data_IF_273361342848
#
_entry.id   IF_273361342848
#
_cell.length_a   1.000
_cell.length_b   1.000
_cell.length_c   1.000
_cell.angle_alpha   90.00
_cell.angle_beta   90.00
_cell.angle_gamma   90.00
#
_symmetry.space_group_name_H-M   'P 1'
#
loop_
_entity.id
_entity.type
_entity.pdbx_description
1 polymer ?
#
# COMPACT_ATOMS: atom_id res chain seq x y z
N UNK A 1 6.13 -3.09 13.77
CA UNK A 1 5.13 -4.15 12.65
C UNK A 1 6.20 -4.53 11.20
N UNK A 2 5.78 -5.70 11.03
CA UNK A 2 6.11 -5.75 9.88
C UNK A 2 5.32 -7.34 9.16
N UNK A 3 5.36 -7.49 7.78
CA UNK A 3 4.72 -7.81 7.21
C UNK A 3 4.29 -9.55 7.75
N UNK A 4 5.27 -10.16 8.03
CA UNK A 4 5.52 -11.46 8.89
C UNK A 4 4.42 -11.09 10.16
N UNK A 5 5.02 -10.37 10.70
CA UNK A 5 3.77 -10.36 12.24
C UNK A 5 2.71 -10.04 11.85
N UNK A 6 2.00 -9.18 10.67
CA UNK A 6 0.40 -9.41 10.45
C UNK A 6 0.57 -10.78 9.90
N UNK A 7 1.00 -11.39 9.27
CA UNK A 7 0.38 -12.68 8.67
C UNK A 7 0.28 -13.72 10.00
N UNK A 8 1.58 -13.49 11.11
CA UNK A 8 1.07 -14.51 12.32
C UNK A 8 -0.09 -14.08 13.00
N UNK A 9 -0.14 -12.30 13.14
CA UNK A 9 -1.39 -12.40 13.92
C UNK A 9 -3.13 -12.60 13.04
N UNK A 10 -3.25 -12.52 11.92
CA UNK A 10 -4.27 -13.75 11.14
C UNK A 10 -4.13 -14.96 11.43
N UNK A 11 -3.38 -15.46 11.46
CA UNK A 11 -3.02 -17.15 11.95
C UNK A 11 -3.64 -16.89 13.12
N UNK A 12 -3.36 -16.33 14.43
CA UNK A 12 -3.56 -16.32 15.48
C UNK A 12 -5.19 -15.80 15.54
N UNK A 13 -5.87 -15.21 15.13
CA UNK A 13 -7.42 -14.59 15.24
C UNK A 13 -7.79 -15.62 14.55
N UNK A 14 -7.44 -16.69 13.29
CA UNK A 14 -7.98 -17.62 12.72
C UNK A 14 -8.13 -18.96 13.66
N UNK A 15 -6.95 -18.97 14.91
CA UNK A 15 -7.07 -20.13 15.50
C UNK A 15 -8.44 -19.25 16.82
N UNK A 16 -7.88 -18.48 17.09
CA UNK A 16 -8.62 -18.49 18.51
C UNK A 16 -10.30 -18.36 18.20
N UNK A 17 -10.61 -18.35 17.19
CA UNK A 17 -11.76 -18.08 16.16
C UNK A 17 -12.31 -19.50 16.42
N UNK A 18 -11.29 -20.34 16.23
CA UNK A 18 -11.28 -22.16 15.58
C UNK A 18 -12.03 -22.06 14.29
N UNK A 19 -11.60 -21.38 13.59
CA UNK A 19 -11.92 -21.27 11.88
C UNK A 19 -10.95 -22.54 11.49
N UNK A 20 -11.08 -23.48 10.76
CA UNK A 20 -10.12 -24.28 10.21
C UNK A 20 -9.66 -23.67 8.84
N UNK A 21 -10.45 -23.34 7.67
CA UNK A 21 -9.73 -22.62 7.01
C UNK A 21 -10.99 -21.02 6.77
N UNK A 22 -10.62 -20.27 5.85
CA UNK A 22 -11.22 -18.79 5.52
C UNK A 22 -11.08 -18.45 3.87
N UNK A 23 -12.05 -17.61 3.89
CA UNK A 23 -12.09 -17.11 2.57
C UNK A 23 -11.03 -15.72 2.71
N UNK A 24 -10.00 -15.61 2.27
CA UNK A 24 -9.16 -14.33 2.57
C UNK A 24 -9.79 -13.24 1.10
N UNK A 25 -9.84 -11.64 1.68
CA UNK A 25 -10.49 -10.92 0.75
C UNK A 25 -9.47 -9.56 1.14
N UNK A 26 -9.06 -9.37 -0.03
CA UNK A 26 -7.82 -7.81 0.42
C UNK A 26 -7.65 -7.22 -0.69
N UNK A 27 -7.37 -5.61 -0.24
CA UNK A 27 -7.66 -4.90 -1.57
C UNK A 27 -6.45 -3.83 -1.93
N UNK A 28 -5.58 -3.65 -2.78
CA UNK A 28 -4.34 -2.52 -2.82
C UNK A 28 -3.02 -3.59 -1.64
N UNK A 29 -2.93 -3.09 -1.06
CA UNK A 29 -1.66 -3.59 0.43
C UNK A 29 -2.44 -5.33 0.96
N UNK A 30 -3.90 -4.61 0.80
CA UNK A 30 -4.55 -5.84 1.54
C UNK A 30 -4.33 -7.42 0.35
N UNK A 31 -4.24 -7.18 -0.67
CA UNK A 31 -4.03 -8.31 -1.61
C UNK A 31 -2.84 -8.67 -1.69
N UNK A 32 -1.37 -8.11 -1.39
CA UNK A 32 -0.10 -8.31 -1.37
C UNK A 32 -0.40 -8.93 0.25
N UNK A 33 -1.28 -8.92 1.57
CA UNK A 33 -0.92 -8.99 2.33
C UNK A 33 -1.81 -10.60 2.31
N UNK A 34 -2.43 -10.29 2.04
CA UNK A 34 -3.08 -11.97 1.70
C UNK A 34 -2.80 -12.36 1.07
N UNK A 35 -2.03 -12.66 -0.22
CA UNK A 35 -1.23 -13.62 -0.58
C UNK A 35 -0.49 -14.20 -0.16
N UNK A 36 0.84 -13.21 0.59
CA UNK A 36 1.93 -13.95 1.25
C UNK A 36 1.40 -14.89 2.41
N UNK A 37 -0.14 -14.28 3.07
CA UNK A 37 -0.56 -15.36 4.08
C UNK A 37 -1.37 -16.43 3.67
N UNK A 38 -1.53 -16.28 2.04
CA UNK A 38 -2.33 -17.49 1.01
C UNK A 38 -0.76 -18.70 0.93
N UNK A 39 0.36 -17.57 0.39
CA UNK A 39 1.84 -18.86 0.49
C UNK A 39 2.16 -19.19 1.77
N UNK A 40 2.00 -18.58 2.65
CA UNK A 40 2.29 -19.05 4.00
C UNK A 40 1.47 -20.20 4.73
N UNK A 41 0.45 -19.92 4.58
CA UNK A 41 -1.08 -21.09 4.86
C UNK A 41 -1.39 -21.56 3.65
N UNK A 42 -1.19 -21.82 2.80
CA UNK A 42 -2.03 -22.35 1.73
C UNK A 42 -3.39 -23.30 1.95
N UNK A 43 -3.09 -24.14 2.80
CA UNK A 43 -3.82 -25.02 3.69
C UNK A 43 -5.01 -24.25 4.76
N UNK A 44 -4.68 -23.13 4.66
CA UNK A 44 -5.77 -22.36 5.49
C UNK A 44 -6.85 -21.64 4.67
N UNK A 45 -6.51 -21.32 3.35
CA UNK A 45 -7.33 -20.94 2.66
C UNK A 45 -8.03 -21.42 1.33
N UNK A 46 -9.62 -21.16 1.74
CA UNK A 46 -10.44 -21.90 0.71
C UNK A 46 -10.29 -20.94 -0.13
N UNK A 47 -10.34 -19.52 -0.48
CA UNK A 47 -10.16 -18.59 -1.93
C UNK A 47 -10.00 -17.43 -1.41
N UNK A 48 -9.37 -16.83 -2.37
CA UNK A 48 -8.65 -15.38 -2.70
C UNK A 48 -9.84 -14.30 -3.12
N UNK A 49 -10.15 -13.33 -2.89
CA UNK A 49 -11.09 -12.60 -3.73
C UNK A 49 -9.84 -11.02 -3.37
N UNK A 50 -9.30 -10.61 -4.64
CA UNK A 50 -8.19 -9.83 -4.70
C UNK A 50 -9.14 -8.41 -5.70
N UNK A 51 -8.88 -7.11 -5.24
CA UNK A 51 -8.62 -5.87 -5.49
C UNK A 51 -7.88 -5.09 -5.83
N UNK A 52 -7.87 -4.58 -6.92
CA UNK A 52 -6.59 -3.56 -7.42
C UNK A 52 -5.27 -4.11 -6.64
N UNK A 53 -4.89 -5.48 -7.41
CA UNK A 53 -3.41 -5.84 -7.14
C UNK A 53 -2.27 -5.41 -7.28
N UNK A 54 -2.11 -5.51 -5.59
CA UNK A 54 -0.71 -5.01 -5.40
C UNK A 54 0.78 -5.98 -5.34
N UNK A 55 2.06 -5.85 -5.82
CA UNK A 55 2.89 -7.32 -5.15
C UNK A 55 3.91 -5.99 -4.63
N UNK A 56 3.85 -4.40 -4.16
CA UNK A 56 4.73 -4.21 -3.31
C UNK A 56 6.16 -4.22 -4.14
N UNK A 57 6.42 -4.90 -5.15
CA UNK A 57 7.56 -4.54 -5.53
C UNK A 57 8.28 -3.36 -5.71
N UNK A 58 9.44 -2.58 -5.64
CA UNK A 58 10.68 -1.56 -6.02
C UNK A 58 9.84 -0.77 -7.04
N UNK A 59 9.59 -1.37 -7.94
CA UNK A 59 8.88 -0.83 -9.40
C UNK A 59 7.49 -0.29 -8.95
N UNK A 60 6.71 -1.06 -8.44
CA UNK A 60 5.22 -0.44 -8.51
C UNK A 60 5.63 0.35 -7.33
N UNK A 61 6.54 0.74 -6.28
CA UNK A 61 6.92 1.92 -5.07
C UNK A 61 7.15 3.12 -6.02
N UNK A 62 8.32 2.62 -7.24
CA UNK A 62 8.82 3.81 -8.10
C UNK A 62 7.96 4.33 -8.95
N UNK A 63 6.56 3.94 -9.35
CA UNK A 63 6.01 4.04 -10.56
C UNK A 63 5.22 4.89 -9.56
N UNK A 64 4.47 4.73 -8.23
CA UNK A 64 3.51 5.63 -7.68
C UNK A 64 3.96 6.96 -7.25
N UNK A 65 5.31 6.65 -6.34
CA UNK A 65 5.79 7.43 -5.72
C UNK A 65 7.04 8.24 -6.05
N UNK A 66 7.42 8.26 -7.71
CA UNK A 66 8.68 8.84 -8.18
C UNK A 66 8.56 8.83 -9.67
N UNK A 67 8.24 8.23 -10.45
CA UNK A 67 7.99 8.00 -11.77
C UNK A 67 7.33 7.34 -12.43
N UNK A 68 6.02 7.61 -13.06
CA UNK A 68 4.87 6.99 -13.77
C UNK A 68 3.59 7.53 -13.28
N UNK A 69 2.54 7.80 -12.43
CA UNK A 69 1.69 8.00 -12.03
C UNK A 69 1.70 10.04 -12.03
N UNK A 70 2.76 10.18 -11.80
CA UNK A 70 3.20 11.66 -11.99
C UNK A 70 3.01 12.16 -13.39
N UNK A 71 3.29 11.70 -14.27
CA UNK A 71 3.09 11.82 -15.80
C UNK A 71 1.38 12.18 -15.94
N UNK A 72 0.77 11.23 -15.67
CA UNK A 72 -0.82 11.02 -15.41
C UNK A 72 -1.40 11.79 -15.02
N UNK A 73 -0.89 12.62 -13.30
CA UNK A 73 -1.50 13.50 -12.55
C UNK A 73 -0.58 14.61 -12.40
N UNK A 74 -0.37 15.08 -13.22
CA UNK A 74 1.17 15.99 -13.18
C UNK A 74 0.40 17.44 -12.35
N UNK A 75 -0.51 17.64 -12.11
CA UNK A 75 -1.56 19.00 -11.29
C UNK A 75 -1.09 18.32 -9.59
N UNK A 76 -1.91 17.48 -9.21
CA UNK A 76 -1.50 16.70 -8.29
C UNK A 76 -0.23 16.18 -7.72
N UNK A 77 0.41 16.22 -8.23
CA UNK A 77 2.17 15.55 -7.95
C UNK A 77 2.98 16.61 -7.88
N UNK A 78 2.38 18.57 -8.16
CA UNK A 78 2.87 19.22 -7.73
C UNK A 78 2.74 19.71 -6.02
N UNK A 79 1.51 19.21 -5.81
CA UNK A 79 1.20 19.36 -4.25
C UNK A 79 1.71 18.31 -3.54
N UNK A 80 2.03 17.12 -4.36
CA UNK A 80 2.58 15.80 -3.26
C UNK A 80 4.37 16.26 -3.50
N UNK A 81 4.73 17.06 -4.42
CA UNK A 81 6.65 18.10 -4.21
C UNK A 81 6.42 18.71 -3.01
N UNK A 82 5.38 19.38 -3.18
CA UNK A 82 5.26 20.66 -2.23
C UNK A 82 6.23 20.65 -0.74
N UNK A 83 5.99 19.81 -0.36
CA UNK A 83 6.81 19.64 1.47
C UNK A 83 7.83 19.16 1.25
N UNK A 84 8.32 18.85 0.28
CA UNK A 84 10.12 18.42 0.05
C UNK A 84 10.76 19.02 -0.57
N UNK A 85 11.36 19.45 -0.32
CA UNK A 85 13.54 19.89 -0.50
C UNK A 85 13.32 19.71 -1.86
N UNK A 86 14.08 20.73 -3.07
CA UNK A 86 14.15 20.30 -4.36
C UNK A 86 15.41 19.16 -4.41
N UNK A 87 15.99 18.99 -3.48
CA UNK A 87 17.33 18.59 -3.37
C UNK A 87 17.16 16.68 -2.89
N UNK A 88 16.00 16.55 -2.59
CA UNK A 88 15.55 15.59 -2.16
C UNK A 88 14.71 14.96 -2.80
N UNK A 89 14.22 15.35 -3.77
CA UNK A 89 13.15 14.51 -4.96
C UNK A 89 13.48 13.64 -5.70
N UNK A 90 14.51 13.33 -5.80
CA UNK A 90 14.86 12.20 -6.26
C UNK A 90 14.67 10.50 -5.42
N UNK A 91 13.95 10.77 -4.02
CA UNK A 91 13.63 9.87 -3.54
C UNK A 91 12.57 9.82 -2.56
N UNK A 92 11.58 9.92 -2.94
CA UNK A 92 10.09 10.61 -2.37
C UNK A 92 9.81 9.71 -1.17
N UNK A 93 10.31 8.54 -1.13
CA UNK A 93 9.76 7.66 -0.10
C UNK A 93 10.38 8.11 0.85
N UNK A 94 12.28 7.97 0.74
CA UNK A 94 12.94 8.43 1.81
C UNK A 94 12.64 9.99 2.21
N UNK A 95 12.97 10.97 1.55
CA UNK A 95 12.48 12.19 1.97
C UNK A 95 11.15 12.15 2.83
N UNK A 96 10.03 11.62 2.50
CA UNK A 96 8.83 11.48 3.09
C UNK A 96 8.48 10.75 4.69
N UNK A 97 9.49 9.85 4.57
CA UNK A 97 9.63 8.94 5.80
C UNK A 97 10.64 9.92 7.01
N UNK A 98 11.41 11.11 6.16
CA UNK A 98 12.25 11.47 7.42
C UNK A 98 11.44 12.75 8.21
N UNK A 99 10.42 13.25 6.86
CA UNK A 99 9.33 14.50 7.25
C UNK A 99 8.39 13.66 8.36
N UNK A 100 7.85 12.40 8.03
CA UNK A 100 6.72 11.82 8.98
C UNK A 100 7.41 11.43 10.24
N UNK A 101 8.55 11.23 10.38
CA UNK A 101 9.59 10.61 11.13
C UNK A 101 10.69 11.86 12.25
N UNK A 102 10.56 12.49 11.28
CA UNK A 102 11.49 13.91 12.61
C UNK A 102 11.03 14.48 13.51
N UNK A 103 11.32 15.35 14.10
CA UNK A 103 11.57 16.07 15.40
C UNK A 103 11.19 17.68 14.85
N UNK A 104 10.59 17.73 13.64
CA UNK A 104 10.03 18.97 13.11
C UNK A 104 8.27 18.57 13.35
N UNK A 105 7.33 18.99 14.46
CA UNK A 105 6.16 19.45 14.49
C UNK A 105 5.82 19.67 13.46
N UNK A 106 5.67 20.63 12.64
CA UNK A 106 5.22 21.42 12.11
C UNK A 106 4.84 20.96 10.37
N UNK A 107 6.79 20.26 9.99
CA UNK A 107 6.34 19.76 8.71
C UNK A 107 5.65 18.86 8.57
N UNK A 108 5.83 17.76 9.60
CA UNK A 108 4.96 16.26 9.61
C UNK A 108 3.28 16.57 9.43
N UNK A 109 2.30 16.73 9.87
CA UNK A 109 0.84 17.20 9.19
C UNK A 109 1.00 17.77 8.04
N UNK A 110 2.20 18.41 7.07
CA UNK A 110 1.76 18.98 5.99
C UNK A 110 2.33 17.53 5.17
N UNK A 111 3.06 16.92 5.14
CA UNK A 111 4.00 16.09 4.63
C UNK A 111 2.45 14.66 4.65
N UNK A 112 2.26 14.48 5.78
CA UNK A 112 1.32 13.62 5.86
C UNK A 112 -0.22 13.60 5.06
N UNK A 113 -0.18 14.86 5.34
CA UNK A 113 -1.80 15.55 4.46
C UNK A 113 -1.94 15.32 2.77
N UNK A 114 -0.36 16.08 2.61
CA UNK A 114 0.32 15.84 0.53
C UNK A 114 0.55 14.63 0.14
N UNK A 115 1.20 13.35 1.17
CA UNK A 115 1.09 11.57 1.16
C UNK A 115 -0.68 11.54 0.81
N UNK A 116 -1.35 11.94 1.82
CA UNK A 116 -2.49 11.28 1.88
C UNK A 116 -3.22 11.51 0.31
N UNK A 117 -3.41 13.28 0.16
CA UNK A 117 -3.93 13.63 -0.86
C UNK A 117 -3.61 13.15 -2.27
N UNK A 118 -2.10 12.62 -2.55
CA UNK A 118 -1.82 12.27 -3.57
C UNK A 118 -2.67 10.80 -3.69
N UNK A 119 -2.75 9.87 -2.86
CA UNK A 119 -3.10 8.79 -2.81
C UNK A 119 -4.73 8.59 -2.94
N UNK A 120 -5.30 9.69 -2.22
CA UNK A 120 -6.88 9.64 -2.36
C UNK A 120 -7.14 10.19 -3.88
N UNK A 121 -6.83 11.44 -4.16
CA UNK A 121 -6.85 11.61 -5.68
C UNK A 121 -6.49 10.81 -6.69
N UNK A 122 -5.49 10.00 -6.72
CA UNK A 122 -5.29 8.78 -7.54
C UNK A 122 -6.05 7.89 -7.30
N UNK A 123 -6.96 7.33 -6.45
CA UNK A 123 -7.60 6.11 -6.52
C UNK A 123 -8.72 6.12 -6.81
N UNK A 124 -9.42 7.09 -7.49
CA UNK A 124 -10.66 7.31 -7.87
C UNK A 124 -10.44 8.05 -10.06
N UNK A 125 -10.91 7.65 -10.83
CA UNK A 125 -11.03 7.81 -12.18
C UNK A 125 -11.37 9.32 -12.22
N UNK A 126 -12.19 9.98 -11.40
CA UNK A 126 -13.34 11.13 -11.70
C UNK A 126 -12.69 11.82 -10.12
N UNK A 127 -12.58 13.37 -10.11
CA UNK A 127 -12.76 13.43 -8.56
C UNK A 127 -13.65 13.44 -7.66
N UNK A 128 -13.98 12.86 -6.31
CA UNK A 128 -14.83 12.53 -5.92
C UNK A 128 -14.36 13.35 -4.22
N UNK A 129 -15.23 14.37 -4.36
CA UNK A 129 -15.12 14.84 -2.98
C UNK A 129 -14.88 14.73 -1.40
N UNK A 130 -16.33 13.55 -1.36
CA UNK A 130 -16.23 12.39 -0.33
C UNK A 130 -14.39 11.40 -0.08
N UNK A 131 -14.41 11.14 -1.06
CA UNK A 131 -12.76 10.49 -1.16
C UNK A 131 -11.66 11.34 -0.42
N UNK A 132 -11.76 12.50 -1.30
CA UNK A 132 -10.58 14.05 -1.28
C UNK A 132 -10.88 14.33 0.48
N UNK A 133 -12.04 14.46 1.54
CA UNK A 133 -12.15 14.65 2.53
C UNK A 133 -11.95 13.72 3.67
N UNK A 134 -11.91 12.29 3.06
CA UNK A 134 -11.70 11.48 4.12
C UNK A 134 -10.07 11.23 4.33
N UNK A 135 -9.35 11.68 3.11
CA UNK A 135 -8.04 11.55 2.90
C UNK A 135 -6.87 12.77 3.59
N UNK A 136 -7.61 13.43 3.75
CA UNK A 136 -7.22 15.27 3.86
C UNK A 136 -7.63 15.11 5.48
N UNK A 137 -8.78 14.17 6.46
CA UNK A 137 -8.66 14.06 7.55
C UNK A 137 -7.25 13.94 8.36
N UNK A 138 -6.91 15.04 9.25
CA UNK A 138 -5.77 14.86 10.13
C UNK A 138 -5.07 13.39 10.18
N UNK A 139 -6.01 12.99 10.90
CA UNK A 139 -5.71 11.68 11.53
C UNK A 139 -5.79 10.44 11.05
N UNK A 140 -6.18 10.50 9.42
CA UNK A 140 -6.51 9.30 8.75
C UNK A 140 -5.32 9.35 7.93
N UNK A 141 -4.77 10.96 7.59
CA UNK A 141 -3.69 11.24 6.64
C UNK A 141 -2.46 11.01 7.46
N UNK A 142 -2.31 11.13 8.92
CA UNK A 142 -0.76 10.99 9.75
C UNK A 142 -0.78 9.35 9.60
N UNK A 143 -1.83 8.59 10.08
CA UNK A 143 -1.67 7.23 10.44
C UNK A 143 -1.71 6.67 8.63
N UNK A 144 -2.19 6.74 8.05
CA UNK A 144 -2.23 6.28 6.79
C UNK A 144 -0.28 7.11 6.15
N UNK A 145 -0.43 7.91 5.92
CA UNK A 145 1.40 8.32 5.35
C UNK A 145 2.50 7.18 6.88
N UNK A 146 2.29 7.36 7.67
CA UNK A 146 3.27 7.16 8.71
C UNK A 146 3.74 5.39 8.62
N UNK A 147 2.71 4.55 8.21
CA UNK A 147 2.42 2.81 7.72
C UNK A 147 3.34 2.80 6.83
N UNK A 148 2.78 3.48 5.45
CA UNK A 148 2.98 3.19 4.28
C UNK A 148 4.85 3.53 4.05
N UNK A 149 4.97 4.90 4.56
CA UNK A 149 6.23 5.21 4.52
C UNK A 149 6.80 4.65 5.23
N UNK A 150 6.89 3.37 6.54
CA UNK A 150 7.59 2.19 7.19
C UNK A 150 7.37 1.12 6.59
N UNK A 151 6.33 0.79 5.58
CA UNK A 151 6.49 -0.54 4.97
C UNK A 151 7.39 -0.16 3.85
N UNK A 152 7.29 0.93 3.15
CA UNK A 152 8.00 1.33 2.17
C UNK A 152 9.73 1.20 1.89
N UNK A 153 9.71 1.62 2.97
CA UNK A 153 11.33 1.84 3.51
C UNK A 153 12.36 0.80 4.19
N UNK A 154 11.07 -0.14 4.15
CA UNK A 154 11.79 -1.75 4.41
C UNK A 154 11.41 -2.70 3.36
N UNK A 155 11.26 -2.41 2.09
CA UNK A 155 11.00 -2.91 0.99
C UNK A 155 9.31 -3.75 1.48
N UNK A 156 8.57 -3.24 2.14
CA UNK A 156 7.04 -4.18 2.72
C UNK A 156 7.87 -5.45 3.92
N UNK A 157 9.07 -5.45 4.01
CA UNK A 157 9.57 -6.78 4.69
C UNK A 157 9.54 -8.11 3.65
N UNK A 158 9.27 -7.76 2.57
CA UNK A 158 9.07 -8.69 1.59
C UNK A 158 11.13 -9.03 0.93
N UNK A 159 10.90 -10.51 0.30
CA UNK A 159 11.98 -10.22 -0.90
C UNK A 159 11.53 -10.28 -1.83
N UNK A 160 13.09 -9.75 -2.76
CA UNK A 160 12.63 -9.29 -3.88
C UNK A 160 11.84 -9.89 -4.68
N UNK A 161 10.64 -9.69 -5.34
CA UNK A 161 9.50 -10.41 -6.23
C UNK A 161 8.79 -11.65 -5.49
N UNK A 162 9.10 -11.71 -4.14
CA UNK A 162 8.61 -12.55 -3.34
C UNK A 162 7.63 -13.31 -3.56
N UNK A 163 6.25 -12.64 -3.73
CA UNK A 163 4.87 -12.96 -4.23
C UNK A 163 4.98 -13.37 -5.47
N UNK A 164 5.79 -13.15 -6.96
CA UNK A 164 5.99 -13.75 -7.73
C UNK A 164 6.86 -15.01 -7.40
N UNK A 165 7.53 -15.22 -7.10
CA UNK A 165 8.74 -16.73 -6.68
C UNK A 165 7.56 -17.24 -5.88
N UNK A 166 7.02 -17.27 -4.85
CA UNK A 166 5.98 -18.30 -4.37
C UNK A 166 4.70 -18.53 -5.00
N UNK A 167 4.37 -17.66 -6.16
CA UNK A 167 2.81 -17.80 -6.87
C UNK A 167 2.57 -19.47 -7.13
N UNK A 168 3.72 -20.40 -7.09
CA UNK A 168 3.15 -21.70 -7.41
C UNK A 168 2.48 -22.03 -6.32
N UNK A 169 2.68 -22.01 -5.25
CA UNK A 169 1.67 -22.13 -4.03
C UNK A 169 0.39 -22.45 -3.87
N UNK A 170 0.07 -21.12 -4.16
CA UNK A 170 -1.34 -20.87 -4.86
C UNK A 170 -1.99 -21.18 -5.91
N UNK A 171 -1.57 -22.37 -6.43
CA UNK A 171 -1.64 -22.72 -8.07
C UNK A 171 -3.35 -23.90 -7.47
N UNK A 172 -3.11 -24.26 -6.52
CA UNK A 172 -4.59 -25.41 -6.05
C UNK A 172 -5.88 -24.17 -5.26
N UNK A 173 -5.46 -22.98 -5.18
CA UNK A 173 -6.60 -22.29 -4.37
C UNK A 173 -7.39 -21.34 -5.19
N UNK A 174 -8.69 -21.37 -5.41
CA UNK A 174 -9.65 -21.11 -6.38
C UNK A 174 -9.44 -19.26 -6.04
N UNK A 175 -9.24 -18.04 -7.05
CA UNK A 175 -9.20 -16.76 -6.57
C UNK A 175 -9.98 -16.46 -7.86
N UNK A 176 -10.21 -14.99 -7.37
CA UNK A 176 -11.09 -13.78 -8.28
C UNK A 176 -10.01 -12.54 -8.02
N UNK A 177 -9.59 -11.57 -9.32
CA UNK A 177 -8.71 -10.74 -9.37
C UNK A 177 -9.97 -9.95 -9.54
N UNK A 178 -9.97 -8.82 -9.25
CA UNK A 178 -11.19 -7.75 -9.77
C UNK A 178 -9.94 -6.54 -10.06
N UNK A 179 -9.79 -5.55 -11.29
CA UNK A 179 -8.87 -4.90 -11.37
C UNK A 179 -9.38 -4.06 -12.67
N UNK A 180 -8.93 -2.51 -12.21
CA UNK A 180 -9.77 -1.54 -12.68
C UNK A 180 -8.53 -1.40 -14.15
N UNK A 181 -9.38 -1.17 -14.90
CA UNK A 181 -8.23 -0.50 -16.62
C UNK A 181 -7.50 -0.13 -16.21
N UNK A 182 -8.32 1.64 -15.22
CA UNK A 182 -7.54 2.60 -15.66
C UNK A 182 -7.14 3.05 -13.86
N UNK A 183 -6.05 1.63 -13.73
CA UNK A 183 -6.20 1.77 -12.19
C UNK A 183 -4.35 2.54 -12.08
N UNK A 184 -4.29 3.49 -11.95
CA UNK A 184 -2.84 3.99 -12.05
C UNK A 184 -2.51 3.68 -10.78
N UNK A 185 -2.94 3.89 -9.41
CA UNK A 185 -2.13 2.99 -8.06
C UNK A 185 -1.32 1.97 -8.05
N UNK A 186 -2.30 0.86 -8.72
CA UNK A 186 -1.08 -0.36 -8.58
C UNK A 186 -1.86 -0.47 -10.34
N UNK A 187 -0.88 -0.36 -11.36
CA UNK A 187 -0.72 -0.51 -12.59
C UNK A 187 -0.42 -2.08 -13.29
#
# INVERSE_FOLDING_TARGET
NTTQALVADMETIRQQLGIERWLVFGGSWGSTLGLVYAETFPERVLALVLRGIFLCRPRDIHWFYQEGASFLLPDYWQDFLAPVAEQERNDMVSAYHRLLTGEDEQAMPDAANAWSLWEGRASTLLPKAAVVDHFANPVTALSLARIECHYFMHDSFLDENQVLAKAGRLADIPGVIVHGRYDVVCP
#
